data_IF_147093173656
#
_entry.id   IF_147093173656
#
_cell.length_a   1.000
_cell.length_b   1.000
_cell.length_c   1.000
_cell.angle_alpha   90.00
_cell.angle_beta   90.00
_cell.angle_gamma   90.00
#
_symmetry.space_group_name_H-M   'P 1'
#
loop_
_entity.id
_entity.type
_entity.pdbx_description
1 polymer ?
#
# COMPACT_ATOMS: atom_id res chain seq x y z
N UNK A 1 -61.58 -8.47 -38.18
CA UNK A 1 -60.88 -8.89 -36.58
C UNK A 1 -60.24 -9.84 -36.78
N UNK A 2 -59.22 -9.63 -36.41
CA UNK A 2 -58.19 -10.15 -36.07
C UNK A 2 -56.74 -9.39 -36.84
N UNK A 3 -55.77 -9.16 -35.25
CA UNK A 3 -54.59 -8.19 -36.14
C UNK A 3 -53.73 -8.93 -35.77
N UNK A 4 -52.27 -8.60 -36.27
CA UNK A 4 -50.88 -8.46 -35.60
C UNK A 4 -50.67 -10.03 -36.94
N UNK A 5 -49.37 -9.80 -36.80
CA UNK A 5 -47.45 -8.56 -36.59
C UNK A 5 -46.11 -8.54 -37.39
N UNK A 6 -45.90 -7.09 -37.24
CA UNK A 6 -44.65 -6.98 -37.88
C UNK A 6 -43.34 -8.10 -37.31
N UNK A 7 -42.61 -8.28 -38.06
CA UNK A 7 -41.34 -8.68 -37.42
C UNK A 7 -39.89 -7.74 -38.40
N UNK A 8 -38.89 -6.76 -37.78
CA UNK A 8 -37.73 -6.56 -37.99
C UNK A 8 -37.11 -7.57 -37.74
N UNK A 9 -36.00 -7.67 -38.54
CA UNK A 9 -34.63 -7.96 -38.88
C UNK A 9 -33.57 -7.94 -39.94
N UNK A 10 -32.41 -6.84 -39.08
CA UNK A 10 -31.34 -7.19 -38.06
C UNK A 10 -30.83 -6.87 -39.30
N UNK A 11 -29.83 -5.51 -39.27
CA UNK A 11 -28.20 -5.45 -40.17
C UNK A 11 -27.33 -5.54 -38.44
N UNK A 12 -26.37 -6.59 -39.10
CA UNK A 12 -25.32 -7.30 -38.45
C UNK A 12 -24.43 -6.27 -38.96
N UNK A 13 -23.88 -5.33 -37.85
CA UNK A 13 -22.61 -4.14 -38.60
C UNK A 13 -21.57 -4.97 -37.42
N UNK A 14 -20.53 -5.66 -37.78
CA UNK A 14 -19.46 -6.28 -37.41
C UNK A 14 -18.34 -4.85 -36.85
N UNK A 15 -18.53 -4.60 -35.55
CA UNK A 15 -17.33 -3.60 -35.51
C UNK A 15 -16.29 -4.18 -35.23
N UNK A 16 -15.31 -3.55 -35.60
CA UNK A 16 -13.78 -4.35 -35.76
C UNK A 16 -13.42 -3.50 -34.64
N UNK A 17 -13.01 -3.38 -33.34
CA UNK A 17 -12.26 -2.89 -32.01
C UNK A 17 -10.78 -3.41 -32.67
N UNK A 18 -9.97 -2.73 -33.12
CA UNK A 18 -8.62 -2.53 -33.55
C UNK A 18 -8.25 -2.06 -32.39
N UNK A 19 -7.83 -3.02 -31.20
CA UNK A 19 -7.00 -2.77 -29.91
C UNK A 19 -5.29 -2.59 -30.60
N UNK A 20 -5.00 -1.53 -30.51
CA UNK A 20 -3.91 -0.85 -30.43
C UNK A 20 -3.25 -1.26 -29.10
N UNK A 21 -2.61 -2.51 -28.91
CA UNK A 21 -1.42 -2.53 -27.48
C UNK A 21 -0.15 -2.10 -27.28
N UNK A 22 0.38 -1.07 -27.09
CA UNK A 22 1.23 0.23 -26.97
C UNK A 22 2.46 -1.43 -26.56
N UNK A 23 4.01 -1.29 -27.11
CA UNK A 23 4.64 -2.11 -26.70
C UNK A 23 5.38 -1.82 -25.42
N UNK A 24 5.67 -2.67 -24.63
CA UNK A 24 6.78 -3.02 -23.56
C UNK A 24 6.95 -1.38 -22.61
N UNK A 25 6.01 -0.64 -22.39
CA UNK A 25 6.31 0.58 -21.45
C UNK A 25 6.44 0.01 -19.84
N UNK A 26 7.54 0.87 -19.57
CA UNK A 26 7.81 0.79 -18.03
C UNK A 26 5.92 1.05 -17.38
N UNK A 27 5.42 0.70 -16.65
CA UNK A 27 4.22 1.28 -15.84
C UNK A 27 4.02 2.33 -15.15
N UNK A 28 3.81 3.07 -15.60
CA UNK A 28 3.69 4.57 -15.07
C UNK A 28 3.00 4.39 -13.51
N UNK A 29 3.55 5.40 -12.37
CA UNK A 29 2.98 5.41 -11.00
C UNK A 29 1.18 5.36 -11.31
N UNK A 30 0.98 6.34 -12.34
CA UNK A 30 -0.71 6.45 -12.54
C UNK A 30 -1.20 4.90 -12.94
N UNK A 31 -0.70 4.50 -13.54
CA UNK A 31 -0.80 2.57 -13.81
C UNK A 31 -0.97 2.27 -13.04
N UNK A 32 0.52 1.74 -12.23
CA UNK A 32 0.57 0.67 -11.13
C UNK A 32 -0.50 1.54 -9.26
N UNK A 33 -1.12 2.80 -9.58
CA UNK A 33 -2.09 3.45 -8.21
C UNK A 33 -3.84 3.21 -9.06
N UNK A 34 -3.53 3.03 -10.60
CA UNK A 34 -5.24 2.83 -11.17
C UNK A 34 -5.61 1.17 -10.88
N UNK A 35 -4.11 0.25 -10.92
CA UNK A 35 -4.61 -1.04 -11.09
C UNK A 35 -4.84 -1.10 -9.15
N UNK A 36 -4.30 -0.76 -8.34
CA UNK A 36 -4.25 -0.61 -6.95
C UNK A 36 -5.38 -0.31 -6.84
N UNK A 37 -6.04 0.69 -7.33
CA UNK A 37 -7.51 1.39 -6.57
C UNK A 37 -8.33 0.08 -6.97
N UNK A 38 -8.55 -0.82 -8.21
CA UNK A 38 -9.01 -1.47 -8.76
C UNK A 38 -9.18 -3.04 -8.50
N UNK A 39 -7.92 -3.21 -8.14
CA UNK A 39 -7.89 -4.97 -7.33
C UNK A 39 -8.38 -5.10 -6.04
N UNK A 40 -9.09 -6.04 -6.09
CA UNK A 40 -10.37 -6.49 -5.09
C UNK A 40 -10.00 -7.40 -4.19
N UNK A 41 -8.81 -8.36 -4.77
CA UNK A 41 -7.97 -9.22 -4.11
C UNK A 41 -7.09 -8.96 -2.77
N UNK A 42 -6.85 -8.90 -1.81
CA UNK A 42 -6.50 -8.77 -0.81
C UNK A 42 -4.94 -8.96 -1.21
N UNK A 43 -4.36 -10.33 -1.27
CA UNK A 43 -3.23 -10.78 -1.29
C UNK A 43 -2.23 -9.95 -2.48
N UNK A 44 -3.55 -9.87 -3.69
CA UNK A 44 -2.79 -9.24 -5.07
C UNK A 44 -2.89 -7.94 -4.86
N UNK A 45 -3.17 -7.22 -3.59
CA UNK A 45 -3.76 -5.40 -3.49
C UNK A 45 -2.25 -5.11 -3.30
N UNK A 46 -1.79 -6.01 -1.32
CA UNK A 46 -0.97 -5.98 -0.55
C UNK A 46 0.31 -6.44 -1.43
N UNK A 47 0.38 -6.91 -2.43
CA UNK A 47 1.65 -7.57 -3.85
C UNK A 47 2.08 -6.00 -4.46
N UNK A 48 0.96 -5.37 -5.08
CA UNK A 48 0.46 -4.62 -5.85
C UNK A 48 1.40 -3.19 -4.76
N UNK A 49 1.80 -3.13 -4.15
CA UNK A 49 2.59 -2.40 -2.78
C UNK A 49 3.94 -2.20 -2.95
N UNK A 50 4.27 -3.62 -3.29
CA UNK A 50 5.48 -3.72 -3.42
C UNK A 50 6.09 -2.83 -5.24
N UNK A 51 5.69 -2.26 -6.10
CA UNK A 51 6.13 -1.84 -7.05
C UNK A 51 5.28 -0.27 -6.77
N UNK A 52 4.31 -0.20 -6.46
CA UNK A 52 3.89 0.75 -6.33
C UNK A 52 3.77 2.13 -4.89
N UNK A 53 4.30 1.71 -4.08
CA UNK A 53 5.27 1.83 -2.98
C UNK A 53 6.63 2.71 -3.56
N UNK A 54 7.27 1.36 -4.22
CA UNK A 54 8.39 1.47 -4.57
C UNK A 54 8.60 3.10 -5.77
N UNK A 55 7.97 3.04 -6.35
CA UNK A 55 7.81 4.32 -7.21
C UNK A 55 7.38 5.20 -6.67
N UNK A 56 6.57 5.17 -5.70
CA UNK A 56 5.96 6.66 -4.86
C UNK A 56 7.06 6.87 -3.98
N UNK A 57 7.79 6.07 -2.95
CA UNK A 57 9.18 6.42 -2.75
C UNK A 57 10.38 6.98 -3.49
N UNK A 58 10.45 6.66 -4.81
CA UNK A 58 11.39 7.17 -5.86
C UNK A 58 10.79 8.27 -6.25
N UNK A 59 9.58 8.62 -6.46
CA UNK A 59 8.95 9.85 -6.31
C UNK A 59 9.27 10.81 -5.49
N UNK A 60 9.16 10.82 -4.04
CA UNK A 60 9.24 11.52 -2.96
C UNK A 60 10.75 11.79 -2.74
N UNK A 61 11.55 10.58 -2.91
CA UNK A 61 13.27 11.06 -3.08
C UNK A 61 13.60 12.19 -4.09
N UNK A 62 13.01 12.02 -5.10
CA UNK A 62 13.18 13.10 -6.62
C UNK A 62 12.91 14.33 -6.33
N UNK A 63 11.59 14.78 -5.44
CA UNK A 63 10.82 15.38 -5.14
C UNK A 63 11.70 16.03 -4.07
N UNK A 64 12.15 15.56 -3.17
CA UNK A 64 13.11 15.89 -2.45
C UNK A 64 14.66 16.51 -2.51
N UNK A 65 15.21 16.14 -3.18
CA UNK A 65 16.49 16.39 -4.38
C UNK A 65 16.37 17.55 -4.69
N UNK A 66 14.83 18.17 -5.46
CA UNK A 66 14.32 18.94 -6.07
C UNK A 66 14.09 20.31 -4.91
N UNK A 67 14.24 19.96 -4.16
CA UNK A 67 13.56 21.18 -2.85
C UNK A 67 11.84 20.76 -3.21
N UNK A 68 11.50 20.16 -3.67
CA UNK A 68 10.05 20.17 -3.40
C UNK A 68 9.23 19.61 -2.45
N UNK A 69 9.33 20.45 -1.33
CA UNK A 69 8.67 19.58 -0.07
C UNK A 69 7.45 19.05 0.03
N UNK A 70 6.32 20.06 -0.70
CA UNK A 70 5.28 19.80 -1.04
C UNK A 70 4.99 18.72 -1.28
N UNK A 71 5.45 18.23 -2.36
CA UNK A 71 5.24 16.90 -3.24
C UNK A 71 5.93 15.97 -2.70
N UNK A 72 6.80 15.80 -2.00
CA UNK A 72 7.41 14.69 -0.95
C UNK A 72 6.07 14.74 0.00
N UNK A 73 5.87 15.27 0.80
CA UNK A 73 4.22 15.26 1.74
C UNK A 73 3.52 14.27 1.14
N UNK A 74 2.96 14.83 0.02
CA UNK A 74 1.59 14.84 -0.80
C UNK A 74 2.20 13.05 -1.18
N UNK A 75 3.28 12.97 -1.39
CA UNK A 75 3.57 11.21 -1.99
C UNK A 75 3.51 10.39 -0.66
N UNK A 76 4.18 11.05 0.28
CA UNK A 76 4.47 10.09 1.35
C UNK A 76 2.81 9.58 2.10
N UNK A 77 1.92 10.91 2.59
CA UNK A 77 0.42 10.66 2.23
C UNK A 77 0.14 9.53 1.54
N UNK A 78 0.55 9.68 0.48
CA UNK A 78 -0.30 8.70 -0.50
C UNK A 78 -0.26 7.17 -0.40
N UNK A 79 1.53 7.10 0.04
CA UNK A 79 1.78 6.01 0.45
C UNK A 79 1.14 5.46 1.59
N UNK A 80 1.18 6.06 2.58
CA UNK A 80 0.72 6.04 4.10
C UNK A 80 -0.69 5.24 3.73
N UNK A 81 -1.38 5.84 3.01
CA UNK A 81 -3.00 5.62 2.62
C UNK A 81 -2.91 4.47 1.57
N UNK A 82 -2.37 4.19 0.93
CA UNK A 82 -2.30 2.63 0.31
C UNK A 82 -1.87 1.51 0.91
N UNK A 83 -0.85 1.57 1.98
CA UNK A 83 -0.81 0.87 3.01
C UNK A 83 -1.41 0.31 3.75
N UNK A 84 -2.52 1.24 4.43
CA UNK A 84 -3.90 1.34 5.10
C UNK A 84 -5.33 0.51 4.40
N UNK A 85 -5.00 0.98 3.13
CA UNK A 85 -6.20 0.33 1.97
C UNK A 85 -5.74 -0.91 2.17
N UNK A 86 -4.72 -1.34 1.72
CA UNK A 86 -3.90 -2.87 1.83
C UNK A 86 -4.27 -3.60 2.78
N UNK A 87 -4.07 -3.00 4.17
CA UNK A 87 -3.80 -4.03 5.52
C UNK A 87 -5.43 -4.27 5.53
N UNK A 88 -6.45 -3.47 5.14
CA UNK A 88 -7.76 -3.52 5.80
C UNK A 88 -8.32 -4.39 4.60
N UNK A 89 -7.86 -4.63 3.24
CA UNK A 89 -8.53 -5.51 2.20
C UNK A 89 -7.38 -6.93 2.52
N UNK A 90 -7.01 -7.33 3.23
CA UNK A 90 -6.11 -8.57 3.73
C UNK A 90 -7.21 -8.53 4.90
N UNK A 91 -7.52 -8.09 5.93
CA UNK A 91 -8.01 -8.49 7.39
C UNK A 91 -9.92 -8.92 6.77
N UNK A 92 -10.10 -8.10 5.70
CA UNK A 92 -11.83 -8.54 5.30
C UNK A 92 -11.74 -9.72 4.65
N UNK A 93 -10.47 -10.03 4.17
CA UNK A 93 -10.49 -11.57 2.96
C UNK A 93 -9.74 -12.27 3.41
N UNK A 94 -8.68 -12.49 4.56
CA UNK A 94 -7.73 -13.21 5.20
C UNK A 94 -7.83 -12.64 6.66
N UNK A 95 -8.48 -13.28 7.40
CA UNK A 95 -8.55 -12.44 8.72
C UNK A 95 -7.60 -13.52 9.59
N UNK A 96 -7.46 -14.35 9.32
CA UNK A 96 -6.19 -15.19 10.26
C UNK A 96 -4.95 -14.95 9.38
N UNK A 97 -4.09 -14.18 9.76
CA UNK A 97 -2.99 -14.01 9.43
C UNK A 97 -1.79 -14.41 9.56
N UNK A 98 -1.86 -15.47 10.73
CA UNK A 98 -0.97 -16.51 11.83
C UNK A 98 -0.97 -17.53 9.81
N UNK A 99 -2.12 -18.09 9.85
CA UNK A 99 -1.86 -19.53 8.86
C UNK A 99 -2.16 -18.55 7.02
N UNK A 100 -2.45 -17.10 7.12
CA UNK A 100 -2.69 -16.93 5.76
C UNK A 100 -1.48 -15.99 5.46
N UNK A 101 -0.27 -16.28 6.20
CA UNK A 101 0.93 -14.94 6.42
C UNK A 101 1.08 -14.19 5.20
N UNK A 102 1.48 -14.84 4.00
CA UNK A 102 2.23 -14.07 2.82
C UNK A 102 1.91 -12.84 2.49
N UNK A 103 0.22 -12.64 2.30
CA UNK A 103 -0.07 -10.90 2.21
C UNK A 103 1.04 -9.92 3.07
N UNK A 104 0.80 -10.52 4.28
CA UNK A 104 0.69 -9.79 5.58
C UNK A 104 2.34 -9.44 5.72
N UNK A 105 3.00 -10.48 5.27
CA UNK A 105 4.75 -10.59 5.76
C UNK A 105 5.39 -9.69 4.51
N UNK A 106 4.97 -10.12 3.29
CA UNK A 106 5.05 -9.08 1.90
C UNK A 106 4.69 -7.76 2.94
N UNK A 107 3.87 -7.07 2.76
CA UNK A 107 3.37 -5.75 3.34
C UNK A 107 4.19 -5.32 4.40
N UNK A 108 4.41 -6.07 5.45
CA UNK A 108 5.11 -5.81 6.38
C UNK A 108 6.73 -5.41 6.34
N UNK A 109 7.48 -6.39 5.34
CA UNK A 109 8.55 -5.74 5.21
C UNK A 109 8.68 -4.44 4.48
N UNK A 110 7.25 -4.19 3.43
CA UNK A 110 7.40 -3.31 2.75
C UNK A 110 7.48 -1.63 3.96
N UNK A 111 6.72 -1.72 4.39
CA UNK A 111 6.11 -1.14 5.07
C UNK A 111 7.75 -0.27 6.33
N UNK A 112 8.21 -1.02 6.88
CA UNK A 112 9.52 -1.44 7.72
C UNK A 112 10.62 -0.37 6.23
N UNK A 113 10.25 -0.58 5.11
CA UNK A 113 11.18 0.39 4.18
C UNK A 113 11.14 1.22 4.22
N UNK A 114 9.41 1.77 3.85
CA UNK A 114 8.81 2.90 3.50
C UNK A 114 8.99 3.73 5.12
N UNK A 115 8.75 2.90 6.02
CA UNK A 115 9.44 3.63 7.40
C UNK A 115 11.10 4.17 7.68
N UNK A 116 12.09 3.34 7.25
CA UNK A 116 13.29 4.07 6.83
C UNK A 116 13.30 5.50 5.96
N UNK A 117 12.69 5.48 4.46
CA UNK A 117 12.20 6.34 3.77
C UNK A 117 11.98 7.10 4.71
N UNK A 118 11.12 7.60 4.94
CA UNK A 118 10.20 8.91 5.95
C UNK A 118 11.36 8.73 6.75
N UNK A 119 12.06 8.27 7.38
CA UNK A 119 13.09 8.64 8.40
C UNK A 119 14.66 9.47 7.99
N UNK A 120 14.78 8.97 6.21
CA UNK A 120 15.77 9.63 6.22
C UNK A 120 15.43 10.95 5.26
N UNK A 121 13.83 11.17 4.93
CA UNK A 121 13.55 12.28 4.40
C UNK A 121 13.44 13.10 5.58
N UNK A 122 12.93 13.13 6.64
CA UNK A 122 12.62 13.56 8.10
C UNK A 122 14.18 14.39 8.01
N UNK A 123 15.26 14.06 8.15
CA UNK A 123 16.51 13.95 8.27
C UNK A 123 17.41 15.05 7.54
N UNK A 124 16.76 15.57 6.22
CA UNK A 124 16.91 16.40 5.41
C UNK A 124 16.33 17.77 5.46
N UNK A 125 14.68 17.33 5.42
CA UNK A 125 13.48 18.49 5.33
C UNK A 125 13.70 19.49 6.31
N UNK A 126 13.47 20.53 5.20
CA UNK A 126 13.07 21.56 6.59
C UNK A 126 12.11 21.85 7.58
N UNK A 127 12.19 22.43 8.68
CA UNK A 127 11.69 22.25 10.27
C UNK A 127 9.84 22.43 9.80
N UNK A 128 9.57 23.38 8.94
CA UNK A 128 8.07 24.05 8.46
C UNK A 128 7.65 22.53 7.84
N UNK A 129 8.53 21.71 7.62
CA UNK A 129 7.52 20.22 6.37
C UNK A 129 8.04 19.38 7.33
N UNK A 130 8.58 19.26 8.42
CA UNK A 130 8.81 18.11 9.21
C UNK A 130 7.40 17.38 10.20
N UNK A 131 6.55 18.21 9.84
CA UNK A 131 4.92 18.31 10.93
C UNK A 131 4.31 17.19 10.28
N UNK A 132 3.56 17.09 8.92
CA UNK A 132 3.36 16.41 7.77
C UNK A 132 3.98 15.34 7.98
N UNK A 133 4.95 14.97 7.71
CA UNK A 133 6.12 14.10 7.67
C UNK A 133 5.66 12.93 9.17
N UNK A 134 6.06 13.63 10.24
CA UNK A 134 5.99 12.66 11.15
C UNK A 134 4.88 12.13 11.81
N UNK A 135 3.43 12.72 11.13
CA UNK A 135 2.01 12.00 11.28
C UNK A 135 2.11 10.80 10.65
N UNK A 136 3.15 11.05 8.81
CA UNK A 136 3.02 9.65 8.15
C UNK A 136 4.24 8.64 9.03
N UNK A 137 5.07 9.01 9.08
CA UNK A 137 5.65 7.81 9.84
C UNK A 137 5.27 7.23 11.09
N UNK A 138 4.68 8.16 12.02
CA UNK A 138 3.41 7.73 13.14
C UNK A 138 2.70 6.64 12.93
N UNK A 139 1.98 6.61 11.73
CA UNK A 139 1.09 6.19 11.11
C UNK A 139 1.48 4.43 10.78
N UNK A 140 2.78 5.10 9.49
CA UNK A 140 3.51 3.68 9.38
C UNK A 140 4.28 2.87 10.74
N UNK A 141 4.75 3.38 11.22
CA UNK A 141 4.56 2.30 12.68
C UNK A 141 3.66 1.77 13.11
N UNK A 142 2.88 2.71 13.15
CA UNK A 142 1.34 1.88 14.07
C UNK A 142 0.90 0.62 13.10
N UNK A 143 0.79 0.63 11.57
CA UNK A 143 0.13 -0.07 10.81
C UNK A 143 1.47 -1.31 10.94
N UNK A 144 2.77 -0.98 10.69
CA UNK A 144 4.13 -1.95 11.43
C UNK A 144 3.55 -3.19 12.39
N UNK A 145 3.42 -2.06 13.54
CA UNK A 145 3.07 -2.76 14.56
C UNK A 145 1.49 -3.97 14.70
N UNK A 146 0.54 -3.23 13.92
CA UNK A 146 -0.95 -3.87 13.70
C UNK A 146 -0.55 -5.14 13.11
N UNK A 147 0.08 -5.06 11.89
CA UNK A 147 1.10 -6.33 11.29
C UNK A 147 1.87 -7.48 12.00
N UNK A 148 2.95 -7.01 12.90
CA UNK A 148 3.11 -7.92 13.34
C UNK A 148 2.23 -8.61 14.34
N UNK A 149 1.45 -7.60 15.19
CA UNK A 149 0.75 -8.42 15.97
C UNK A 149 -0.21 -9.54 15.42
N UNK A 150 -0.66 -9.20 14.32
CA UNK A 150 -2.01 -10.13 13.24
C UNK A 150 -0.77 -11.31 12.60
N UNK A 151 0.47 -11.54 12.44
CA UNK A 151 1.58 -12.03 11.79
C UNK A 151 2.02 -13.37 13.23
N UNK A 152 1.80 -13.08 14.51
CA UNK A 152 2.55 -13.63 15.78
C UNK A 152 1.79 -13.40 16.99
N UNK A 153 0.58 -13.65 16.84
CA UNK A 153 -0.46 -13.37 17.85
C UNK A 153 0.21 -13.68 19.59
N UNK A 154 1.22 -15.17 19.47
CA UNK A 154 1.37 -15.49 20.47
C UNK A 154 2.84 -15.24 20.81
N UNK A 155 3.58 -14.16 20.80
CA UNK A 155 4.34 -13.99 21.15
C UNK A 155 4.49 -14.03 22.64
N UNK A 156 5.43 -14.71 23.15
CA UNK A 156 5.91 -14.49 24.51
C UNK A 156 6.29 -12.76 24.38
N UNK A 157 5.02 -12.42 25.52
CA UNK A 157 5.89 -10.26 26.13
C UNK A 157 7.07 -10.51 26.13
N UNK A 158 7.70 -9.85 25.61
CA UNK A 158 9.09 -9.24 26.23
C UNK A 158 8.62 -8.75 27.83
N UNK A 159 9.27 -10.10 28.37
CA UNK A 159 8.99 -10.32 29.79
C UNK A 159 9.74 -9.11 30.62
N UNK A 160 9.06 -7.71 31.19
CA UNK A 160 9.59 -6.83 31.77
C UNK A 160 10.74 -7.93 32.85
N UNK A 161 11.80 -7.51 32.55
CA UNK A 161 13.21 -8.32 32.94
C UNK A 161 12.57 -8.19 34.60
N UNK A 162 11.84 -9.37 35.02
CA UNK A 162 11.79 -9.42 36.70
C UNK A 162 13.42 -8.75 37.23
N UNK A 163 13.00 -8.09 38.54
CA UNK A 163 14.68 -7.43 38.70
C UNK A 163 14.96 -8.65 39.66
N UNK A 164 16.18 -9.32 39.23
CA UNK A 164 16.88 -10.32 39.95
C UNK A 164 16.49 -10.12 41.07
N UNK A 165 16.20 -10.21 42.26
CA UNK A 165 15.80 -10.32 43.51
C UNK A 165 17.55 -10.36 44.38
N UNK A 166 18.40 -9.34 44.50
CA UNK A 166 19.52 -9.13 45.16
C UNK A 166 19.20 -10.19 46.69
N UNK A 167 20.16 -11.09 46.46
CA UNK A 167 20.08 -11.87 47.77
C UNK A 167 21.44 -11.19 48.27
N UNK A 168 20.85 -10.17 49.07
CA UNK A 168 21.80 -9.46 50.50
C UNK A 168 22.60 -10.39 51.33
N UNK A 169 23.52 -10.33 51.51
CA UNK A 169 24.82 -11.34 52.48
C UNK A 169 24.44 -11.50 53.84
#
# INVERSE_FOLDING_TARGET
MRAGGTSLGAVCGVLVFLAILPPGGTESPADLQARFDRETNGVRKARLIEKLGDAQLEEARRAGKAGDYNAVGMTLEKYRDNVRAAIEALKRQHPDAEKQSNGYRQLQMHVRKGIREVDETLLVSPEDYKPPLQIVRQDLLAMEEELLKMLFPHRPAEHAATPAAEKQP
#
